data_IF_005023665054
#
_entry.id   IF_005023665054
#
_cell.length_a   1.000
_cell.length_b   1.000
_cell.length_c   1.000
_cell.angle_alpha   90.00
_cell.angle_beta   90.00
_cell.angle_gamma   90.00
#
_symmetry.space_group_name_H-M   'P 1'
#
loop_
_entity.id
_entity.type
_entity.pdbx_description
1 polymer ?
#
# COMPACT_ATOMS: atom_id res chain seq x y z
N UNK A 1 -51.21 1.38 36.20
CA UNK A 1 -51.42 1.37 34.25
C UNK A 1 -50.16 2.25 34.18
N UNK A 2 -48.96 1.54 34.06
CA UNK A 2 -48.12 1.03 32.91
C UNK A 2 -47.64 2.48 32.00
N UNK A 3 -46.37 2.49 32.47
CA UNK A 3 -45.31 3.54 32.05
C UNK A 3 -44.99 2.53 30.40
N UNK A 4 -45.64 3.04 29.57
CA UNK A 4 -44.99 2.35 28.05
C UNK A 4 -43.30 3.63 27.62
N UNK A 5 -42.89 2.21 28.07
CA UNK A 5 -41.19 2.12 27.55
C UNK A 5 -41.10 2.06 26.09
N UNK A 6 -40.79 3.08 25.42
CA UNK A 6 -40.53 2.98 24.11
C UNK A 6 -38.52 2.76 23.72
N UNK A 7 -38.56 1.54 23.65
CA UNK A 7 -37.05 1.00 23.31
C UNK A 7 -37.07 1.70 22.04
N UNK A 8 -35.94 2.56 22.01
CA UNK A 8 -35.36 3.05 20.85
C UNK A 8 -34.43 2.02 20.40
N UNK A 9 -34.88 1.07 19.36
CA UNK A 9 -34.23 -0.02 18.10
C UNK A 9 -32.97 0.64 17.73
N UNK A 10 -31.56 1.20 17.55
CA UNK A 10 -30.82 1.61 17.05
C UNK A 10 -30.80 0.37 15.64
N UNK A 11 -31.04 1.32 14.36
CA UNK A 11 -30.96 0.83 13.44
C UNK A 11 -29.60 0.03 13.27
N UNK A 12 -29.22 -1.03 13.26
CA UNK A 12 -27.81 -1.69 12.43
C UNK A 12 -27.76 -1.16 11.08
N UNK A 13 -26.91 -0.61 11.41
CA UNK A 13 -26.05 -0.13 10.24
C UNK A 13 -25.54 -1.25 9.34
N UNK A 14 -26.55 -2.01 8.62
CA UNK A 14 -25.42 -2.79 8.05
C UNK A 14 -25.00 -2.36 6.71
N UNK A 15 -23.51 -2.32 6.55
CA UNK A 15 -22.62 -1.42 5.32
C UNK A 15 -22.79 -2.14 4.24
N UNK A 16 -22.43 -1.79 3.06
CA UNK A 16 -22.59 -2.63 1.80
C UNK A 16 -21.68 -3.42 1.99
N UNK A 17 -21.77 -4.40 1.50
CA UNK A 17 -20.67 -5.62 1.28
C UNK A 17 -21.00 -6.17 -0.59
N UNK A 18 -20.73 -5.36 -1.34
CA UNK A 18 -20.83 -5.62 -2.31
C UNK A 18 -19.70 -6.24 -3.18
N UNK A 19 -20.08 -7.53 -3.51
CA UNK A 19 -18.76 -8.38 -4.00
C UNK A 19 -18.02 -7.58 -5.33
N UNK A 20 -16.91 -7.52 -5.14
CA UNK A 20 -15.89 -6.89 -6.31
C UNK A 20 -14.44 -8.17 -7.26
N UNK A 21 -14.03 -7.49 -7.90
CA UNK A 21 -13.00 -8.31 -8.67
C UNK A 21 -11.95 -7.92 -8.39
N UNK A 22 -10.74 -9.14 -8.75
CA UNK A 22 -9.01 -8.26 -8.49
C UNK A 22 -8.81 -7.21 -9.45
N UNK A 23 -9.30 -7.20 -10.36
CA UNK A 23 -9.35 -6.40 -11.46
C UNK A 23 -9.04 -4.84 -10.78
N UNK A 24 -10.67 -4.82 -10.52
CA UNK A 24 -11.55 -3.34 -10.11
C UNK A 24 -10.73 -2.88 -8.56
N UNK A 25 -10.33 -3.84 -7.73
CA UNK A 25 -9.22 -3.96 -6.58
C UNK A 25 -7.74 -3.49 -6.92
N UNK A 26 -7.68 -3.92 -7.63
CA UNK A 26 -5.90 -3.75 -8.61
C UNK A 26 -5.85 -2.15 -9.23
N UNK A 27 -7.10 -1.74 -9.76
CA UNK A 27 -7.43 -0.39 -10.45
C UNK A 27 -7.44 0.67 -9.25
N UNK A 28 -8.54 0.45 -8.34
CA UNK A 28 -7.85 1.32 -7.38
C UNK A 28 -6.80 1.31 -6.77
N UNK A 29 -6.36 0.31 -5.97
CA UNK A 29 -4.92 0.45 -5.71
C UNK A 29 -3.97 1.38 -6.53
N UNK A 30 -4.02 1.09 -7.69
CA UNK A 30 -3.18 1.96 -8.32
C UNK A 30 -3.07 3.02 -8.47
N UNK A 31 -4.51 3.46 -8.63
CA UNK A 31 -5.08 4.96 -8.80
C UNK A 31 -4.84 5.37 -7.29
N UNK A 32 -4.29 5.15 -6.39
CA UNK A 32 -4.10 5.13 -4.53
C UNK A 32 -3.08 5.40 -4.98
N UNK A 33 -1.89 4.73 -5.17
CA UNK A 33 -0.30 5.01 -5.50
C UNK A 33 -0.18 6.02 -6.16
N UNK A 34 -0.82 6.16 -7.13
CA UNK A 34 -0.84 7.20 -8.02
C UNK A 34 -0.87 8.62 -7.25
N UNK A 35 -2.23 8.92 -6.40
CA UNK A 35 -2.39 9.92 -6.10
C UNK A 35 -2.11 10.31 -4.98
N UNK A 36 -1.05 9.29 -4.29
CA UNK A 36 0.30 9.80 -3.13
C UNK A 36 1.29 10.19 -3.55
N UNK A 37 1.87 9.57 -4.72
CA UNK A 37 2.83 9.93 -5.69
C UNK A 37 2.51 11.41 -6.45
N UNK A 38 1.22 12.06 -6.62
CA UNK A 38 0.89 13.55 -7.23
C UNK A 38 1.16 14.28 -5.65
N UNK A 39 0.90 13.73 -4.54
CA UNK A 39 0.98 14.25 -3.73
C UNK A 39 2.33 14.43 -2.80
N UNK A 40 3.62 13.97 -3.41
CA UNK A 40 4.33 13.99 -2.80
C UNK A 40 5.09 12.72 -1.71
N UNK A 41 4.12 11.98 -1.88
CA UNK A 41 4.22 10.86 -0.88
C UNK A 41 4.98 9.59 -1.25
N UNK A 42 6.29 10.19 -2.00
CA UNK A 42 6.70 8.84 -2.95
C UNK A 42 7.38 7.45 -2.33
N UNK A 43 7.62 7.64 -1.44
CA UNK A 43 7.65 6.34 -0.29
C UNK A 43 6.70 5.67 -0.43
N UNK A 44 5.45 5.69 -0.10
CA UNK A 44 4.34 4.94 0.19
C UNK A 44 3.91 4.78 -1.31
N UNK A 45 3.97 5.21 -2.08
CA UNK A 45 3.40 5.04 -3.53
C UNK A 45 4.78 3.89 -4.38
N UNK A 46 5.72 4.43 -4.44
CA UNK A 46 7.04 3.23 -4.14
C UNK A 46 6.75 1.96 -3.32
N UNK A 47 5.95 1.84 -2.53
CA UNK A 47 6.13 0.55 -1.50
C UNK A 47 4.57 -0.11 -2.32
N UNK A 48 3.65 0.63 -2.40
CA UNK A 48 2.29 0.06 -2.90
C UNK A 48 2.50 -0.67 -4.78
N UNK A 49 3.78 -0.23 -5.33
CA UNK A 49 3.95 -0.40 -6.72
C UNK A 49 5.28 -1.43 -6.28
N UNK A 50 6.05 -1.78 -5.30
CA UNK A 50 6.74 -3.42 -5.23
C UNK A 50 5.79 -4.26 -5.85
N UNK A 51 5.12 -4.57 -5.48
CA UNK A 51 4.20 -6.14 -6.07
C UNK A 51 2.77 -5.72 -6.22
N UNK A 52 2.23 -6.60 -7.11
CA UNK A 52 0.61 -6.53 -7.46
C UNK A 52 -0.05 -7.70 -5.88
N UNK A 53 -0.68 -6.61 -5.04
CA UNK A 53 -1.67 -7.97 -4.08
C UNK A 53 -2.66 -8.63 -4.70
N UNK A 54 -2.92 -9.58 -3.59
CA UNK A 54 -3.76 -10.85 -4.23
C UNK A 54 -5.01 -11.06 -3.23
N UNK A 55 -5.82 -11.15 -3.98
CA UNK A 55 -7.40 -11.00 -3.55
C UNK A 55 -7.94 -12.40 -3.68
N UNK A 56 -8.19 -12.90 -1.56
CA UNK A 56 -8.87 -13.94 -1.41
C UNK A 56 -10.32 -13.57 -0.97
N UNK A 57 -11.06 -13.61 -1.54
CA UNK A 57 -12.90 -13.31 -1.60
C UNK A 57 -12.65 -11.74 -0.98
N UNK A 58 -12.42 -10.94 -0.02
CA UNK A 58 -12.36 -9.81 0.67
C UNK A 58 -11.47 -9.50 1.36
N UNK A 59 -10.59 -10.88 1.52
CA UNK A 59 -9.03 -10.65 2.10
C UNK A 59 -7.83 -10.28 0.97
N UNK A 60 -7.33 -9.13 1.19
CA UNK A 60 -6.64 -8.34 0.45
C UNK A 60 -4.96 -8.80 0.97
N UNK A 61 -4.15 -9.62 0.39
CA UNK A 61 -3.19 -10.00 0.67
C UNK A 61 -1.80 -9.27 0.29
N UNK A 62 -0.71 -8.79 0.57
CA UNK A 62 0.28 -8.01 0.21
C UNK A 62 1.86 -8.25 0.52
N UNK A 63 2.48 -8.80 -0.12
CA UNK A 63 3.80 -9.05 0.25
C UNK A 63 4.71 -8.32 0.44
N UNK A 64 5.48 -8.05 1.24
CA UNK A 64 6.58 -7.39 1.20
C UNK A 64 7.89 -7.60 1.55
N UNK A 65 8.96 -6.78 1.16
CA UNK A 65 10.51 -7.58 1.34
C UNK A 65 10.92 -7.75 2.42
N UNK A 66 10.49 -6.53 3.59
CA UNK A 66 11.37 -6.81 4.80
C UNK A 66 10.51 -5.72 5.54
N UNK A 67 10.65 -5.93 7.33
CA UNK A 67 10.12 -5.66 8.25
C UNK A 67 9.55 -3.88 8.28
N UNK A 68 10.91 -3.38 7.51
CA UNK A 68 10.78 -1.77 7.34
C UNK A 68 9.44 -1.06 6.77
N UNK A 69 10.05 -2.13 5.50
CA UNK A 69 8.46 -1.59 4.18
C UNK A 69 7.25 -2.07 5.22
N UNK A 70 7.03 -2.55 5.89
CA UNK A 70 5.38 -3.46 6.34
C UNK A 70 5.38 -2.09 7.26
N UNK A 71 6.17 -1.53 8.08
CA UNK A 71 5.70 -0.68 9.15
C UNK A 71 5.75 0.79 8.53
N UNK A 72 5.92 0.79 7.42
CA UNK A 72 5.65 2.14 6.99
C UNK A 72 4.35 2.22 6.22
N UNK A 73 4.36 1.31 5.16
CA UNK A 73 3.22 0.68 5.09
C UNK A 73 1.67 0.77 6.17
N UNK A 74 1.88 0.57 6.94
CA UNK A 74 0.64 -0.21 8.24
C UNK A 74 0.54 1.39 8.61
N UNK A 75 1.50 2.09 8.98
CA UNK A 75 1.55 3.31 9.10
C UNK A 75 0.53 4.15 8.70
N UNK A 76 0.17 3.91 7.12
CA UNK A 76 -0.26 4.93 6.05
C UNK A 76 -1.89 3.36 5.51
N UNK A 77 -1.87 2.57 6.10
CA UNK A 77 -2.83 1.79 5.57
C UNK A 77 -4.05 1.69 5.51
N UNK A 78 -4.52 2.86 6.79
CA UNK A 78 -5.88 3.16 7.02
C UNK A 78 -6.79 3.89 5.78
N UNK A 79 -5.60 4.49 5.02
CA UNK A 79 -5.98 5.43 4.27
C UNK A 79 -6.41 5.12 3.07
N UNK A 80 -5.83 3.75 2.57
CA UNK A 80 -5.50 2.87 1.13
C UNK A 80 -6.78 2.24 1.46
N UNK A 81 -7.32 1.38 2.93
CA UNK A 81 -8.71 0.61 3.34
C UNK A 81 -9.54 1.36 2.93
N UNK A 82 -9.76 2.82 3.34
CA UNK A 82 -10.91 3.59 3.30
C UNK A 82 -11.26 4.00 1.87
N UNK A 83 -10.39 4.73 1.30
CA UNK A 83 -10.26 4.37 -0.28
C UNK A 83 -10.90 2.77 -0.53
N UNK A 84 -10.51 1.83 -0.51
CA UNK A 84 -11.05 0.78 -1.06
C UNK A 84 -11.69 0.37 -1.14
N UNK A 85 -12.15 0.58 0.21
CA UNK A 85 -14.02 0.54 1.14
C UNK A 85 -14.80 1.12 0.01
N UNK A 86 -14.82 2.93 0.20
CA UNK A 86 -15.48 3.30 -0.67
C UNK A 86 -15.76 3.03 -1.65
N UNK A 87 -14.51 2.83 -2.59
CA UNK A 87 -14.56 2.67 -4.08
C UNK A 87 -15.58 1.43 -5.01
N UNK A 88 -14.65 0.07 -3.75
CA UNK A 88 -15.45 -1.21 -3.90
C UNK A 88 -16.87 -1.49 -3.58
N UNK A 89 -17.47 -0.30 -2.93
CA UNK A 89 -18.54 -0.53 -1.99
C UNK A 89 -19.10 -1.72 -1.00
N UNK A 90 -17.63 -2.20 -0.86
CA UNK A 90 -17.35 -3.17 0.56
C UNK A 90 -16.56 -3.15 1.79
N UNK A 91 -16.87 -3.01 3.03
CA UNK A 91 -16.72 -2.87 4.13
C UNK A 91 -16.35 -3.77 5.05
N UNK A 92 -16.43 -5.18 4.27
CA UNK A 92 -15.56 -6.45 4.48
C UNK A 92 -14.41 -6.39 4.54
N UNK A 93 -13.67 -5.35 3.02
CA UNK A 93 -12.07 -5.37 3.07
C UNK A 93 -11.25 -5.46 4.31
N UNK A 94 -10.18 -6.50 3.86
CA UNK A 94 -9.16 -6.67 4.98
C UNK A 94 -7.87 -6.76 4.20
N UNK A 95 -7.21 -5.77 4.48
CA UNK A 95 -5.83 -6.03 4.40
C UNK A 95 -4.64 -6.58 4.92
N UNK A 96 -4.47 -7.99 4.88
CA UNK A 96 -3.20 -8.71 5.65
C UNK A 96 -1.59 -8.71 5.25
N UNK A 97 -0.52 -7.85 5.80
CA UNK A 97 0.51 -7.70 5.39
C UNK A 97 1.43 -8.59 5.74
N UNK A 98 2.41 -9.69 4.62
CA UNK A 98 3.26 -10.91 5.00
C UNK A 98 4.32 -10.13 4.11
N UNK A 99 5.40 -10.21 5.40
CA UNK A 99 7.24 -10.31 5.26
C UNK A 99 7.38 -11.57 4.23
N UNK A 100 8.35 -11.20 3.42
CA UNK A 100 9.12 -12.47 2.53
C UNK A 100 10.45 -11.86 2.29
N UNK A 101 11.20 -11.80 2.96
CA UNK A 101 12.23 -11.59 2.69
C UNK A 101 12.89 -12.53 1.29
N UNK A 102 12.58 -13.72 1.16
CA UNK A 102 13.15 -14.54 -0.04
C UNK A 102 13.00 -13.65 -1.04
N UNK A 103 12.26 -12.78 -1.48
CA UNK A 103 11.68 -12.19 -2.64
C UNK A 103 13.00 -10.96 -2.84
N UNK A 104 13.47 -10.82 -2.26
CA UNK A 104 14.49 -9.42 -1.50
C UNK A 104 15.39 -10.10 -2.27
N UNK A 105 15.72 -11.48 -2.35
CA UNK A 105 16.79 -12.12 -3.18
C UNK A 105 16.70 -12.22 -4.62
N UNK A 106 15.26 -12.06 -5.35
CA UNK A 106 14.91 -12.59 -6.41
C UNK A 106 14.69 -11.27 -7.02
N UNK A 107 14.43 -10.28 -6.21
CA UNK A 107 14.11 -9.24 -7.48
C UNK A 107 15.44 -8.06 -6.09
N UNK A 108 16.41 -8.37 -6.29
CA UNK A 108 17.82 -7.60 -6.10
C UNK A 108 17.70 -6.70 -7.56
N UNK A 109 17.37 -5.43 -7.22
CA UNK A 109 17.57 -4.48 -7.60
C UNK A 109 19.13 -3.92 -7.83
N UNK A 110 19.85 -4.27 -9.03
CA UNK A 110 21.15 -4.37 -9.27
C UNK A 110 21.57 -2.86 -8.40
N UNK A 111 22.39 -2.73 -7.90
CA UNK A 111 22.96 -1.03 -7.01
C UNK A 111 23.26 -0.15 -7.85
N UNK A 112 22.99 -0.64 -9.61
CA UNK A 112 22.63 0.50 -10.52
C UNK A 112 21.19 1.21 -10.56
N UNK A 113 20.07 0.05 -10.52
CA UNK A 113 19.17 -0.01 -10.65
C UNK A 113 18.57 1.50 -9.28
N UNK A 114 19.19 1.19 -8.25
CA UNK A 114 18.62 1.68 -6.86
C UNK A 114 19.63 3.06 -7.20
N UNK A 115 21.01 2.95 -7.64
CA UNK A 115 21.53 4.73 -7.66
C UNK A 115 20.85 5.30 -9.06
N UNK A 116 20.22 4.46 -9.81
CA UNK A 116 19.39 5.39 -11.06
C UNK A 116 18.28 5.91 -10.68
N UNK A 117 17.38 5.35 -9.88
CA UNK A 117 16.52 5.80 -8.81
C UNK A 117 17.03 6.92 -7.99
N UNK A 118 17.47 6.91 -6.97
CA UNK A 118 18.08 8.00 -6.47
C UNK A 118 18.40 9.29 -7.01
N UNK A 119 18.94 9.06 -8.33
CA UNK A 119 19.33 10.20 -9.78
C UNK A 119 18.02 10.67 -9.86
N UNK A 120 17.19 10.16 -10.17
CA UNK A 120 16.10 10.67 -11.04
C UNK A 120 15.54 11.46 -9.80
N UNK A 121 14.87 11.06 -8.58
CA UNK A 121 14.71 11.47 -7.58
C UNK A 121 15.55 12.78 -7.03
N UNK A 122 16.51 12.31 -7.02
CA UNK A 122 17.75 13.66 -6.31
C UNK A 122 18.91 14.03 -7.64
N UNK A 123 19.14 14.64 -8.43
CA UNK A 123 20.19 15.23 -9.03
C UNK A 123 21.78 15.25 -8.36
N UNK A 124 21.75 15.82 -6.80
CA UNK A 124 22.61 16.51 -6.26
C UNK A 124 23.58 14.41 -5.59
N UNK A 125 22.30 13.50 -6.21
CA UNK A 125 23.18 11.94 -5.37
C UNK A 125 25.13 11.96 -7.20
N UNK A 126 24.89 12.63 -8.14
CA UNK A 126 26.01 12.60 -8.59
C UNK A 126 27.39 13.07 -8.08
N UNK A 127 26.68 14.34 -7.30
CA UNK A 127 27.73 15.35 -7.03
C UNK A 127 28.19 14.52 -5.75
N UNK A 128 27.44 14.26 -4.62
CA UNK A 128 27.78 13.08 -3.36
C UNK A 128 28.84 11.97 -3.68
N UNK A 129 28.44 10.99 -5.27
CA UNK A 129 28.90 10.35 -4.99
C UNK A 129 30.53 10.68 -5.57
N UNK A 130 30.45 11.48 -6.38
CA UNK A 130 31.69 12.21 -6.83
C UNK A 130 32.76 12.77 -5.90
N UNK A 131 32.04 13.62 -5.38
CA UNK A 131 32.68 14.35 -3.87
C UNK A 131 33.48 12.68 -2.87
N UNK A 132 32.63 12.21 -2.75
CA UNK A 132 33.15 11.15 -1.96
C UNK A 132 33.92 9.67 -2.54
N UNK A 133 34.26 9.91 -3.39
CA UNK A 133 34.70 8.11 -4.60
C UNK A 133 33.81 7.02 -4.16
N UNK A 134 32.93 7.05 -4.16
CA UNK A 134 31.64 6.02 -4.09
C UNK A 134 31.37 5.55 -5.46
N UNK A 135 32.62 5.39 -5.81
CA UNK A 135 31.89 3.90 -6.61
C UNK A 135 31.74 2.74 -6.35
N UNK A 136 30.48 2.19 -7.63
CA UNK A 136 30.13 1.13 -7.13
C UNK A 136 31.21 -0.23 -7.96
N UNK A 137 31.39 -1.09 -6.88
CA UNK A 137 32.17 -1.94 -7.50
C UNK A 137 31.48 -2.90 -7.79
N UNK A 138 31.23 -3.83 -8.63
CA UNK A 138 30.79 -4.65 -9.56
C UNK A 138 30.61 -5.69 -8.66
#
# INVERSE_FOLDING_TARGET
>A
MEESSKSYVKPSSVLPTEEFNETDMRLHWNKYAERLGQKGLKIMESILLINDPILDGTRITYELPNEGSKLEFESQMNGLLGHLKGHLHNHDITIEVIVNEKVEMKRSYNNQDRYNRFLEINPNIELLRTTFGLDLKD
#
